data_IF_725890490607
#
_entry.id   IF_725890490607
#
_cell.length_a   1.000
_cell.length_b   1.000
_cell.length_c   1.000
_cell.angle_alpha   90.00
_cell.angle_beta   90.00
_cell.angle_gamma   90.00
#
_symmetry.space_group_name_H-M   'P 1'
#
loop_
_entity.id
_entity.type
_entity.pdbx_description
1 polymer ?
#
# COMPACT_ATOMS: atom_id res chain seq x y z
N UNK A 1 2.06 12.71 2.83
CA UNK A 1 2.41 11.47 3.71
C UNK A 1 1.53 9.76 3.43
N UNK A 2 1.74 9.24 4.70
CA UNK A 2 1.41 7.96 4.62
C UNK A 2 -0.08 7.24 3.62
N UNK A 3 -1.13 7.90 4.47
CA UNK A 3 -2.36 7.94 3.20
C UNK A 3 -2.38 8.28 2.05
N UNK A 4 -1.39 9.47 1.75
CA UNK A 4 -1.45 10.09 -0.46
C UNK A 4 -0.67 9.18 -0.90
N UNK A 5 0.43 8.47 -0.22
CA UNK A 5 1.25 7.82 -0.85
C UNK A 5 0.64 6.42 -0.93
N UNK A 6 -0.01 5.62 0.01
CA UNK A 6 -1.03 4.43 -0.65
C UNK A 6 -1.83 4.99 -1.90
N UNK A 7 -2.46 5.81 -1.80
CA UNK A 7 -3.67 6.00 -2.54
C UNK A 7 -3.25 5.84 -3.80
N UNK A 8 -2.19 6.66 -3.91
CA UNK A 8 -1.58 6.70 -5.28
C UNK A 8 -0.78 5.50 -6.04
N UNK A 9 -0.49 4.35 -5.12
CA UNK A 9 -0.13 3.08 -5.26
C UNK A 9 -1.35 2.42 -5.75
N UNK A 10 -2.44 2.63 -4.86
CA UNK A 10 -3.65 1.40 -5.06
C UNK A 10 -4.17 1.92 -6.46
N UNK A 11 -4.52 3.15 -6.73
CA UNK A 11 -4.93 3.71 -8.24
C UNK A 11 -3.91 3.09 -9.22
N UNK A 12 -2.18 3.18 -8.87
CA UNK A 12 -2.00 2.42 -10.24
C UNK A 12 -1.67 0.84 -9.98
N UNK A 13 -1.98 0.05 -9.01
CA UNK A 13 -2.20 -1.28 -9.03
C UNK A 13 -3.33 -1.91 -9.93
N UNK A 14 -4.57 -0.61 -9.84
CA UNK A 14 -6.17 -0.44 -10.64
C UNK A 14 -5.41 -0.63 -12.17
N UNK A 15 -4.34 0.52 -12.16
CA UNK A 15 -3.76 0.47 -13.92
C UNK A 15 -3.44 -0.55 -14.09
N UNK A 16 -2.84 -1.09 -13.42
CA UNK A 16 -2.03 -2.36 -13.80
C UNK A 16 -3.21 -3.84 -14.48
N UNK A 17 -4.00 -3.33 -14.29
CA UNK A 17 -5.29 -4.83 -14.38
C UNK A 17 -6.01 -5.28 -12.70
N UNK A 18 -5.68 -5.25 -12.15
CA UNK A 18 -5.83 -5.80 -10.76
C UNK A 18 -7.58 -4.60 -10.15
N UNK A 19 -8.63 -5.55 -10.72
CA UNK A 19 -9.68 -4.53 -10.52
C UNK A 19 -10.10 -4.93 -9.09
N UNK A 20 -10.17 -6.13 -8.49
CA UNK A 20 -10.26 -6.39 -7.46
C UNK A 20 -9.89 -5.04 -6.16
N UNK A 21 -11.12 -4.63 -5.29
CA UNK A 21 -10.21 -3.71 -4.32
C UNK A 21 -9.70 -4.49 -3.45
N UNK A 22 -9.97 -5.71 -2.71
CA UNK A 22 -8.81 -6.16 -1.97
C UNK A 22 -7.72 -6.99 -2.52
N UNK A 23 -6.98 -7.01 -3.65
CA UNK A 23 -5.92 -7.48 -4.64
C UNK A 23 -5.07 -6.30 -5.17
N UNK A 24 -5.98 -5.44 -5.46
CA UNK A 24 -5.32 -3.90 -5.32
C UNK A 24 -4.21 -3.30 -4.17
N UNK A 25 -5.29 -3.56 -3.16
CA UNK A 25 -4.79 -3.21 -1.99
C UNK A 25 -3.45 -4.07 -1.32
N UNK A 26 -3.63 -4.75 -1.64
CA UNK A 26 -2.84 -6.19 -0.94
C UNK A 26 -1.56 -5.81 -2.29
N UNK A 27 -1.71 -6.00 -3.12
CA UNK A 27 -0.39 -5.24 -4.28
C UNK A 27 0.16 -3.48 -4.22
N UNK A 28 -0.81 -3.10 -3.55
CA UNK A 28 -0.10 -1.71 -3.02
C UNK A 28 0.48 -1.05 -2.20
N UNK A 29 0.19 -2.33 -0.73
CA UNK A 29 0.77 -2.64 0.18
C UNK A 29 2.33 -2.86 0.25
N UNK A 30 2.57 -3.62 -0.72
CA UNK A 30 4.35 -4.37 -1.16
C UNK A 30 4.79 -3.10 -1.88
N UNK A 31 4.10 -2.24 -2.51
CA UNK A 31 4.78 -1.19 -3.43
C UNK A 31 5.04 -0.01 -2.56
N UNK A 32 4.42 -0.06 -1.67
CA UNK A 32 4.52 1.60 -0.86
C UNK A 32 5.82 2.36 -0.61
N UNK A 33 6.88 1.19 -0.41
CA UNK A 33 7.82 1.97 0.01
C UNK A 33 8.24 2.63 -1.50
N UNK A 34 8.07 1.89 -2.26
CA UNK A 34 9.08 2.02 -4.05
C UNK A 34 8.52 3.62 -3.85
N UNK A 35 6.73 3.46 -4.02
CA UNK A 35 6.44 4.65 -4.44
C UNK A 35 7.24 6.05 -3.18
N UNK A 36 6.79 5.53 -2.07
CA UNK A 36 8.01 6.77 -1.04
C UNK A 36 8.95 7.08 -1.83
N UNK A 37 9.86 6.25 -2.06
CA UNK A 37 11.33 6.62 -2.58
C UNK A 37 11.08 7.14 -3.54
N UNK A 38 10.13 6.78 -4.88
CA UNK A 38 10.23 7.49 -5.98
C UNK A 38 9.58 9.05 -6.02
N UNK A 39 8.88 9.41 -4.62
CA UNK A 39 8.48 11.04 -3.78
C UNK A 39 9.32 11.54 -3.42
N UNK A 40 10.74 10.86 -2.96
CA UNK A 40 12.06 11.89 -2.52
C UNK A 40 12.34 11.01 -1.16
N UNK A 41 11.30 10.00 -0.94
CA UNK A 41 11.99 9.30 0.63
C UNK A 41 13.23 8.83 0.79
N UNK A 42 14.54 8.79 1.85
CA UNK A 42 15.17 7.66 1.67
C UNK A 42 14.49 6.34 1.56
N UNK A 43 15.45 5.52 1.69
CA UNK A 43 14.87 3.70 2.09
C UNK A 43 14.48 3.49 3.09
N UNK A 44 15.02 4.24 4.63
CA UNK A 44 14.39 3.72 5.87
C UNK A 44 13.39 4.23 5.87
N UNK A 45 13.19 6.14 5.23
CA UNK A 45 12.08 6.72 5.72
C UNK A 45 10.59 5.92 5.12
N UNK A 46 10.89 5.13 3.61
CA UNK A 46 9.89 4.69 3.17
C UNK A 46 9.95 3.07 3.20
N UNK A 47 10.65 2.23 4.32
CA UNK A 47 10.21 1.19 4.79
C UNK A 47 9.63 1.80 6.03
N UNK A 48 9.61 2.64 6.86
CA UNK A 48 8.80 3.04 7.83
C UNK A 48 7.26 3.08 7.76
N UNK A 49 7.45 4.13 6.04
CA UNK A 49 5.87 4.69 5.79
C UNK A 49 5.10 3.45 5.22
N UNK A 50 5.63 2.17 4.97
CA UNK A 50 4.81 1.04 4.96
C UNK A 50 4.35 0.66 5.47
N UNK A 51 5.56 0.23 7.07
CA UNK A 51 5.28 -0.29 8.10
C UNK A 51 3.70 0.34 8.94
N UNK A 52 3.72 2.05 8.82
CA UNK A 52 2.88 2.60 9.54
C UNK A 52 1.49 2.28 8.98
N UNK A 53 1.66 1.99 7.72
CA UNK A 53 0.18 1.70 6.83
C UNK A 53 -0.29 0.74 7.05
N UNK A 54 0.59 -0.52 6.93
CA UNK A 54 0.35 -1.54 7.37
C UNK A 54 -0.25 -1.78 8.41
N UNK A 55 0.46 -1.53 9.59
CA UNK A 55 0.02 -1.86 12.07
C UNK A 55 -1.13 -0.87 11.43
N UNK A 56 -1.28 0.78 11.07
CA UNK A 56 -2.41 1.37 11.38
C UNK A 56 -3.81 1.90 10.64
N UNK A 57 -3.29 1.40 9.14
CA UNK A 57 -4.19 1.56 8.79
C UNK A 57 -4.97 0.82 7.93
N UNK A 58 -3.95 -0.73 7.72
CA UNK A 58 -4.70 -1.60 6.89
C UNK A 58 -5.76 -2.27 7.40
N UNK A 59 -5.66 -2.67 9.23
CA UNK A 59 -6.39 -3.59 9.24
C UNK A 59 -7.75 -2.70 9.93
N UNK A 60 -8.06 -1.63 9.52
CA UNK A 60 -9.36 -0.61 9.53
C UNK A 60 -9.67 -0.52 8.37
N UNK A 61 -9.30 -1.29 7.12
CA UNK A 61 -9.93 -1.18 5.92
C UNK A 61 -11.31 -1.67 5.74
N UNK A 62 -11.84 -1.77 5.19
CA UNK A 62 -13.37 -1.85 5.26
C UNK A 62 -12.54 -3.50 4.25
N UNK A 63 -13.49 -4.58 4.77
CA UNK A 63 -13.92 -5.98 4.69
C UNK A 63 -13.25 -6.33 2.86
N UNK A 64 -13.91 -5.09 2.22
CA UNK A 64 -13.85 -5.84 0.30
C UNK A 64 -12.58 -5.23 0.54
N UNK A 65 -11.63 -4.58 0.74
CA UNK A 65 -10.24 -3.87 0.72
C UNK A 65 -8.73 -4.99 1.30
N UNK A 66 -10.20 -5.91 2.34
CA UNK A 66 -8.49 -6.55 2.76
C UNK A 66 -8.56 -8.22 2.53
N UNK A 67 -7.29 -9.03 1.78
CA UNK A 67 -7.23 -9.95 1.77
C UNK A 67 -6.64 -10.76 2.88
N UNK A 68 -7.22 -11.84 3.32
CA UNK A 68 -6.71 -12.39 4.42
C UNK A 68 -5.48 -13.11 4.26
N UNK A 69 -4.90 -13.06 3.26
CA UNK A 69 -3.76 -13.69 2.50
C UNK A 69 -2.77 -12.52 2.46
N UNK A 70 -2.68 -11.75 2.67
CA UNK A 70 -2.29 -10.40 2.50
C UNK A 70 -0.90 -10.25 3.49
N UNK A 71 0.74 -10.27 3.16
CA UNK A 71 1.37 -10.03 3.95
C UNK A 71 1.98 -8.93 3.82
N UNK A 72 2.78 -8.07 4.63
CA UNK A 72 3.73 -7.18 4.35
C UNK A 72 5.24 -7.88 3.99
N UNK A 73 5.45 -7.85 3.26
CA UNK A 73 7.24 -8.79 3.14
C UNK A 73 8.36 -7.55 2.69
#
# INVERSE_FOLDING_TARGET
EVIAVHVLTHEAMHMKGLTGEADAECAAVQKDSTTAELLGASPDQARQLARTYWHRAYPNMPDDYRNPSCALT
#
